data_IF_875845662690
#
_entry.id   IF_875845662690
#
_cell.length_a   1.000
_cell.length_b   1.000
_cell.length_c   1.000
_cell.angle_alpha   90.00
_cell.angle_beta   90.00
_cell.angle_gamma   90.00
#
_symmetry.space_group_name_H-M   'P 1'
#
loop_
_entity.id
_entity.type
_entity.pdbx_description
1 polymer ?
#
# COMPACT_ATOMS: atom_id res chain seq x y z
N UNK A 1 0.53 -13.41 -13.22
CA UNK A 1 0.67 -13.77 -12.09
C UNK A 1 1.73 -14.71 -12.56
N UNK A 2 2.52 -15.70 -11.59
CA UNK A 2 3.37 -15.29 -10.27
C UNK A 2 4.50 -15.53 -10.37
N UNK A 3 5.32 -14.83 -8.94
CA UNK A 3 6.72 -14.60 -8.60
C UNK A 3 6.57 -14.28 -7.23
N UNK A 4 6.22 -15.63 -6.43
CA UNK A 4 6.51 -15.48 -5.22
C UNK A 4 7.91 -16.41 -4.55
N UNK A 5 8.48 -14.71 -4.01
CA UNK A 5 8.96 -15.52 -3.03
C UNK A 5 10.15 -15.79 -2.29
N UNK A 6 11.68 -16.36 -2.62
CA UNK A 6 12.68 -16.94 -1.69
C UNK A 6 13.78 -16.30 -0.65
N UNK A 7 14.11 -16.29 0.35
CA UNK A 7 14.65 -15.70 1.14
C UNK A 7 15.91 -16.20 1.03
N UNK A 8 17.40 -14.97 1.48
CA UNK A 8 18.72 -14.95 1.29
C UNK A 8 19.26 -15.89 2.39
N UNK A 9 19.48 -16.92 2.16
CA UNK A 9 20.18 -18.13 3.04
C UNK A 9 21.22 -18.35 2.25
N UNK A 10 22.78 -17.78 2.50
CA UNK A 10 23.47 -17.97 2.54
C UNK A 10 24.59 -19.26 2.18
N UNK A 11 25.07 -19.95 1.36
CA UNK A 11 25.68 -21.14 0.95
C UNK A 11 26.83 -20.18 0.18
N UNK A 12 28.20 -20.34 0.93
CA UNK A 12 29.40 -19.83 -0.34
C UNK A 12 29.79 -21.36 -0.93
N UNK A 13 29.72 -21.53 -1.88
CA UNK A 13 30.27 -21.82 -2.95
C UNK A 13 31.13 -21.79 -3.71
N UNK A 14 32.61 -22.92 -3.06
CA UNK A 14 33.63 -21.83 -3.60
C UNK A 14 33.96 -22.26 -5.37
N UNK A 15 33.26 -22.88 -5.70
CA UNK A 15 33.22 -22.93 -7.39
C UNK A 15 32.67 -22.07 -8.30
N UNK A 16 33.14 -21.32 -9.00
CA UNK A 16 33.56 -20.08 -9.90
C UNK A 16 32.23 -20.45 -10.64
N UNK A 17 30.78 -19.49 -10.75
CA UNK A 17 29.43 -19.60 -11.39
C UNK A 17 29.15 -17.97 -10.90
N UNK A 18 28.45 -17.42 -11.65
CA UNK A 18 28.20 -15.96 -11.77
C UNK A 18 27.81 -15.51 -10.24
N UNK A 19 28.29 -14.66 -9.57
CA UNK A 19 27.19 -14.04 -8.20
C UNK A 19 26.91 -13.51 -8.55
N UNK A 20 25.22 -13.46 -8.32
CA UNK A 20 24.53 -11.92 -8.34
C UNK A 20 22.70 -11.89 -7.94
N UNK A 21 22.64 -13.38 -7.58
CA UNK A 21 21.03 -13.29 -7.15
C UNK A 21 20.85 -14.23 -5.94
N UNK A 22 21.77 -13.86 -5.29
CA UNK A 22 21.54 -13.80 -3.47
C UNK A 22 22.11 -12.56 -2.77
N UNK A 23 21.71 -11.72 -3.33
CA UNK A 23 20.83 -10.07 -2.26
C UNK A 23 20.04 -9.69 -3.45
N UNK A 24 18.66 -10.50 -2.76
CA UNK A 24 17.52 -8.81 -2.78
C UNK A 24 18.23 -8.31 -1.67
N UNK A 25 18.85 -7.05 -1.97
CA UNK A 25 19.10 -6.05 -1.81
C UNK A 25 17.52 -5.80 -0.68
N UNK A 26 17.75 -6.26 0.70
CA UNK A 26 18.44 -4.82 1.64
C UNK A 26 17.66 -3.59 1.38
N UNK A 27 17.39 -2.87 0.00
CA UNK A 27 15.63 -2.67 0.06
C UNK A 27 15.10 -3.09 0.72
N UNK A 28 14.74 -3.36 1.95
CA UNK A 28 13.87 -3.18 2.69
C UNK A 28 13.00 -1.68 2.28
N UNK A 29 12.16 -1.68 1.43
CA UNK A 29 11.71 -0.39 1.13
C UNK A 29 10.93 0.21 2.47
N UNK A 30 12.15 0.87 3.25
CA UNK A 30 12.27 1.72 4.16
C UNK A 30 10.82 3.06 3.55
N UNK A 31 9.71 3.10 4.33
CA UNK A 31 8.61 3.55 3.90
C UNK A 31 9.05 4.83 2.49
N UNK A 32 8.34 4.43 1.55
CA UNK A 32 8.30 5.40 0.67
C UNK A 32 7.73 6.87 1.50
N UNK A 33 8.63 8.08 1.68
CA UNK A 33 8.35 8.51 3.74
C UNK A 33 7.23 8.97 3.37
N UNK A 34 6.30 9.29 1.90
CA UNK A 34 5.35 10.75 1.37
C UNK A 34 4.46 9.79 0.45
N UNK A 35 3.66 8.97 0.65
CA UNK A 35 2.64 9.14 -0.67
C UNK A 35 1.82 10.53 -0.78
N UNK A 36 2.07 10.74 -1.67
CA UNK A 36 1.78 12.21 -2.20
C UNK A 36 0.48 12.52 -2.75
N UNK A 37 -0.14 11.12 -2.75
CA UNK A 37 -1.58 11.43 -3.57
C UNK A 37 -2.47 10.01 -2.19
N UNK A 38 -1.51 9.59 -1.43
CA UNK A 38 -2.64 8.86 -0.34
C UNK A 38 -3.37 9.57 0.39
N UNK A 39 -2.54 10.87 0.84
CA UNK A 39 -3.23 12.18 1.75
C UNK A 39 -4.51 12.35 1.12
N UNK A 40 -4.08 12.82 0.13
CA UNK A 40 -5.48 13.30 -0.94
C UNK A 40 -6.48 12.22 -1.32
N UNK A 41 -6.32 11.32 -1.10
CA UNK A 41 -7.41 10.47 -1.27
C UNK A 41 -8.20 10.38 0.25
N UNK A 42 -7.11 9.96 1.17
CA UNK A 42 -7.62 9.70 2.51
C UNK A 42 -8.71 10.81 2.31
N UNK A 43 -8.50 11.96 2.34
CA UNK A 43 -9.02 13.23 2.58
C UNK A 43 -10.88 13.00 1.60
N UNK A 44 -10.48 12.79 0.53
CA UNK A 44 -11.34 12.72 -0.68
C UNK A 44 -11.98 11.40 0.03
N UNK A 45 -11.96 10.18 0.47
CA UNK A 45 -12.59 8.79 1.31
C UNK A 45 -13.70 9.28 2.17
N UNK A 46 -13.16 10.50 3.39
CA UNK A 46 -13.08 10.71 4.29
C UNK A 46 -14.26 12.03 3.82
N UNK A 47 -14.57 12.89 3.04
CA UNK A 47 -15.40 14.00 2.59
C UNK A 47 -16.58 12.93 1.90
N UNK A 48 -16.46 12.13 0.92
CA UNK A 48 -17.11 11.30 0.46
C UNK A 48 -18.33 11.02 1.39
N UNK A 49 -17.94 9.96 2.58
CA UNK A 49 -18.56 9.25 3.00
C UNK A 49 -19.09 10.33 3.85
N UNK A 50 -18.41 11.32 4.26
CA UNK A 50 -19.62 12.63 5.23
C UNK A 50 -20.90 13.13 4.42
N UNK A 51 -20.48 13.39 3.24
CA UNK A 51 -21.62 13.92 2.31
C UNK A 51 -22.89 13.19 1.84
N UNK A 52 -22.21 11.85 1.68
CA UNK A 52 -23.24 10.95 1.65
C UNK A 52 -24.55 11.35 3.09
N UNK A 53 -23.69 10.94 4.39
CA UNK A 53 -24.44 10.85 6.17
C UNK A 53 -25.09 12.04 5.61
N UNK A 54 -24.57 13.44 5.05
CA UNK A 54 -25.44 14.77 5.37
C UNK A 54 -26.42 14.68 4.35
N UNK A 55 -26.45 14.08 2.83
CA UNK A 55 -27.79 13.73 1.66
C UNK A 55 -28.59 13.17 2.49
N UNK A 56 -28.19 12.02 3.24
CA UNK A 56 -29.11 11.20 3.97
C UNK A 56 -29.92 11.68 4.90
N UNK A 57 -29.11 12.72 5.97
CA UNK A 57 -29.60 13.14 7.06
C UNK A 57 -30.85 14.23 6.51
N UNK A 58 -30.74 14.64 5.58
CA UNK A 58 -31.24 16.05 4.83
C UNK A 58 -32.97 15.51 4.17
N UNK A 59 -32.35 14.35 3.94
CA UNK A 59 -33.72 14.03 2.62
C UNK A 59 -34.50 12.84 4.32
N UNK A 60 -34.13 12.86 5.38
CA UNK A 60 -34.52 12.19 6.08
C UNK A 60 -35.37 12.63 6.87
N UNK A 61 -34.69 13.92 7.34
CA UNK A 61 -35.28 15.49 8.00
C UNK A 61 -36.76 15.69 7.35
N UNK A 62 -36.93 15.75 6.05
CA UNK A 62 -38.08 16.24 5.28
C UNK A 62 -39.15 15.01 5.23
N UNK A 63 -38.38 14.07 5.06
CA UNK A 63 -40.01 12.56 4.93
C UNK A 63 -40.05 12.60 5.77
N UNK A 64 -39.52 12.52 7.17
CA UNK A 64 -39.89 12.00 8.70
C UNK A 64 -39.20 12.89 9.14
N UNK A 65 -39.93 14.12 9.49
CA UNK A 65 -39.72 15.12 10.57
C UNK A 65 -40.09 15.17 11.97
#
# INVERSE_FOLDING_TARGET
MPGQGRPCSRRADPTGGEPGEECETWRMPVLDPNPKDGQKKMLLVFGAFLLIFVVIGVIATIASP
#
